data_IF_778459881885
#
_entry.id   IF_778459881885
#
_cell.length_a   1.000
_cell.length_b   1.000
_cell.length_c   1.000
_cell.angle_alpha   90.00
_cell.angle_beta   90.00
_cell.angle_gamma   90.00
#
_symmetry.space_group_name_H-M   'P 1'
#
loop_
_entity.id
_entity.type
_entity.pdbx_description
1 polymer ?
#
# COMPACT_ATOMS: atom_id res chain seq x y z
N UNK A 1 33.82 51.87 39.81
CA UNK A 1 32.82 51.17 39.30
C UNK A 1 33.41 50.25 39.02
N UNK A 2 32.65 48.94 40.12
CA UNK A 2 31.53 48.89 40.64
C UNK A 2 30.34 48.59 39.93
N UNK A 3 29.50 47.31 39.77
CA UNK A 3 29.57 46.04 40.68
C UNK A 3 29.49 44.88 39.58
N UNK A 4 30.05 43.59 40.31
CA UNK A 4 30.16 42.84 41.11
C UNK A 4 28.79 41.66 40.99
N UNK A 5 29.66 40.79 41.59
CA UNK A 5 29.08 39.26 41.05
C UNK A 5 27.94 38.84 42.23
N UNK A 6 26.65 38.34 42.03
CA UNK A 6 26.37 36.79 42.99
C UNK A 6 25.10 36.55 41.81
N UNK A 7 25.53 35.06 41.56
CA UNK A 7 25.25 33.55 42.35
C UNK A 7 23.55 33.16 42.53
N UNK A 8 23.12 32.39 42.78
CA UNK A 8 22.92 30.95 42.80
C UNK A 8 21.97 30.28 43.45
N UNK A 9 21.50 28.89 43.10
CA UNK A 9 20.69 27.81 43.77
C UNK A 9 19.30 28.52 43.87
N UNK A 10 18.35 28.13 43.33
CA UNK A 10 16.86 27.63 43.70
C UNK A 10 16.73 26.09 42.82
N UNK A 11 17.12 24.99 43.94
CA UNK A 11 16.69 23.55 43.52
C UNK A 11 15.09 23.50 44.74
N UNK A 12 14.45 22.28 43.71
CA UNK A 12 13.53 21.80 45.00
C UNK A 12 12.05 22.17 45.49
N UNK A 13 11.58 21.28 45.50
CA UNK A 13 9.85 20.29 45.72
C UNK A 13 8.67 22.24 44.98
N UNK A 14 8.23 21.41 44.01
CA UNK A 14 6.75 21.77 43.99
C UNK A 14 5.95 20.38 43.18
N UNK A 15 5.64 19.68 44.50
CA UNK A 15 4.34 18.80 44.88
C UNK A 15 4.00 17.68 43.11
N UNK A 16 4.85 16.48 43.21
CA UNK A 16 3.75 15.44 43.23
C UNK A 16 2.57 15.44 42.45
N UNK A 17 2.41 15.31 41.45
CA UNK A 17 1.20 14.34 41.09
C UNK A 17 1.12 13.27 39.85
N UNK A 18 0.89 12.24 40.38
CA UNK A 18 1.41 10.99 40.04
C UNK A 18 0.12 10.57 39.02
N UNK A 19 0.10 9.31 37.85
CA UNK A 19 -0.88 9.40 36.93
C UNK A 19 -1.34 7.97 37.97
N UNK A 20 -2.47 7.76 38.60
CA UNK A 20 -2.64 6.96 39.04
C UNK A 20 -2.99 5.56 38.68
N UNK A 21 -2.59 4.36 38.46
CA UNK A 21 -3.06 2.66 37.92
C UNK A 21 -4.50 2.73 38.13
N UNK A 22 -5.33 2.84 37.27
CA UNK A 22 -6.76 2.52 37.21
C UNK A 22 -6.70 0.62 37.81
N UNK A 23 -7.24 0.03 38.70
CA UNK A 23 -7.47 -1.43 38.98
C UNK A 23 -8.48 -1.79 38.01
N UNK A 24 -7.80 -3.03 37.50
CA UNK A 24 -8.60 -4.73 37.36
C UNK A 24 -9.37 -5.23 38.11
N UNK A 25 -10.85 -4.44 38.21
CA UNK A 25 -11.58 -5.10 39.38
C UNK A 25 -12.53 -6.44 38.28
N UNK A 26 -11.70 -7.38 39.11
CA UNK A 26 -12.70 -8.28 38.62
C UNK A 26 -13.88 -8.69 39.39
N UNK A 27 -15.30 -9.09 38.76
CA UNK A 27 -16.25 -9.59 39.23
C UNK A 27 -16.50 -10.93 38.57
N UNK A 28 -16.22 -12.24 39.44
CA UNK A 28 -17.38 -13.18 39.19
C UNK A 28 -18.68 -12.76 39.13
N UNK A 29 -19.17 -13.92 38.46
CA UNK A 29 -21.03 -13.77 38.42
C UNK A 29 -21.23 -15.75 38.86
N UNK A 30 -21.94 -15.64 40.07
CA UNK A 30 -21.77 -17.19 40.38
C UNK A 30 -23.08 -17.68 39.48
N UNK A 31 -23.25 -19.49 39.61
CA UNK A 31 -23.96 -19.60 38.91
C UNK A 31 -25.53 -20.11 39.09
N UNK A 32 -26.37 -20.97 38.66
CA UNK A 32 -27.64 -21.92 39.20
C UNK A 32 -28.67 -21.42 38.26
N UNK A 33 -29.93 -22.50 37.32
CA UNK A 33 -29.32 -23.30 37.82
C UNK A 33 -30.36 -24.28 36.88
N UNK A 34 -30.47 -25.37 36.16
CA UNK A 34 -31.08 -25.88 35.13
C UNK A 34 -32.83 -26.08 35.45
N UNK A 35 -33.02 -26.29 33.79
CA UNK A 35 -34.51 -27.40 33.91
C UNK A 35 -34.75 -27.01 32.30
N UNK A 36 -34.20 -28.18 31.46
CA UNK A 36 -34.89 -29.03 31.07
C UNK A 36 -36.33 -29.23 30.91
N UNK A 37 -36.93 -30.22 29.46
CA UNK A 37 -38.21 -31.00 28.85
C UNK A 37 -37.54 -29.83 27.80
N UNK A 38 -38.02 -30.46 26.50
CA UNK A 38 -38.14 -31.54 25.49
C UNK A 38 -37.94 -30.86 24.37
N UNK A 39 -37.87 -32.24 23.78
CA UNK A 39 -38.03 -32.27 22.01
C UNK A 39 -39.04 -32.99 21.26
N UNK A 40 -39.82 -32.76 20.94
CA UNK A 40 -40.44 -33.55 19.63
C UNK A 40 -41.08 -33.11 18.15
N UNK A 41 -40.25 -34.26 17.00
CA UNK A 41 -41.37 -33.73 16.18
C UNK A 41 -42.62 -33.93 15.67
N UNK A 42 -43.28 -33.35 14.64
CA UNK A 42 -43.42 -33.69 13.49
C UNK A 42 -43.79 -33.16 12.29
N UNK A 43 -44.37 -33.70 11.06
CA UNK A 43 -44.16 -32.93 9.51
C UNK A 43 -45.70 -32.30 9.62
N UNK A 44 -45.22 -31.21 8.42
CA UNK A 44 -46.83 -30.91 7.94
C UNK A 44 -46.70 -29.41 7.12
N UNK A 45 -46.52 -29.90 5.74
CA UNK A 45 -47.09 -29.59 4.85
C UNK A 45 -47.17 -27.70 4.30
N UNK A 46 -46.45 -27.50 3.12
CA UNK A 46 -46.94 -26.30 2.46
C UNK A 46 -48.26 -26.40 1.64
N UNK A 47 -49.10 -25.16 1.20
CA UNK A 47 -48.80 -24.46 0.13
C UNK A 47 -48.99 -22.84 0.36
N UNK A 48 -47.93 -22.14 -0.51
CA UNK A 48 -47.67 -21.13 -1.31
C UNK A 48 -48.85 -19.88 -0.97
N UNK A 49 -47.88 -18.44 -1.12
CA UNK A 49 -48.78 -17.39 -1.99
C UNK A 49 -49.10 -16.04 -0.67
N UNK A 50 -47.93 -15.37 -0.47
CA UNK A 50 -48.19 -13.81 -0.18
C UNK A 50 -47.44 -13.18 -0.59
N UNK A 51 -47.28 -11.75 -1.65
CA UNK A 51 -46.41 -11.21 -1.89
C UNK A 51 -45.72 -10.35 -1.00
N UNK A 52 -44.56 -10.32 -1.04
CA UNK A 52 -43.68 -8.82 -0.38
C UNK A 52 -42.48 -8.30 -0.89
N UNK A 53 -42.97 -7.16 -1.84
CA UNK A 53 -42.13 -6.54 -2.42
C UNK A 53 -41.37 -5.68 -1.74
N UNK A 54 -40.09 -6.09 -1.28
CA UNK A 54 -38.95 -5.82 -0.78
C UNK A 54 -37.47 -6.11 -1.00
N UNK A 55 -36.92 -6.57 -2.96
CA UNK A 55 -35.85 -6.77 -3.53
C UNK A 55 -35.05 -5.27 -3.75
N UNK A 56 -34.02 -5.14 -3.03
CA UNK A 56 -33.10 -4.02 -3.67
C UNK A 56 -32.29 -4.97 -5.08
N UNK A 57 -33.31 -4.71 -5.76
CA UNK A 57 -32.68 -4.40 -7.44
C UNK A 57 -31.71 -3.44 -7.18
N UNK A 58 -30.41 -3.53 -7.27
CA UNK A 58 -29.40 -2.41 -7.71
C UNK A 58 -29.19 -3.02 -8.87
N UNK A 59 -30.05 -2.98 -9.50
CA UNK A 59 -30.01 -3.17 -11.28
C UNK A 59 -28.42 -1.93 -12.15
N UNK A 60 -27.72 -2.49 -11.82
CA UNK A 60 -26.03 -2.01 -12.37
C UNK A 60 -26.48 -2.56 -13.63
N UNK A 61 -26.70 -1.49 -14.78
CA UNK A 61 -26.84 -1.56 -16.26
C UNK A 61 -25.66 -1.82 -17.11
N UNK A 62 -24.61 -3.09 -16.45
CA UNK A 62 -23.28 -2.76 -16.83
C UNK A 62 -23.40 -2.83 -18.58
N UNK A 63 -23.28 -1.49 -19.60
CA UNK A 63 -22.99 -1.52 -20.89
C UNK A 63 -21.43 -1.30 -21.01
N UNK A 64 -21.17 -2.97 -21.81
CA UNK A 64 -19.73 -3.37 -21.55
C UNK A 64 -19.50 -2.54 -23.15
N UNK A 65 -18.81 -1.61 -22.97
CA UNK A 65 -17.76 -1.13 -23.66
C UNK A 65 -16.41 -0.94 -23.05
N UNK A 66 -15.88 -1.61 -22.85
CA UNK A 66 -14.32 -1.63 -22.45
C UNK A 66 -13.40 -0.90 -22.86
N UNK A 67 -13.49 0.37 -23.47
CA UNK A 67 -12.31 1.60 -23.59
C UNK A 67 -12.22 2.05 -22.47
N UNK A 68 -11.31 2.69 -22.03
CA UNK A 68 -10.85 3.53 -20.75
C UNK A 68 -11.29 5.16 -21.78
N UNK A 69 -12.25 5.85 -21.81
CA UNK A 69 -12.03 6.54 -23.20
C UNK A 69 -11.59 7.97 -22.81
N UNK A 70 -10.61 7.72 -22.10
CA UNK A 70 -9.41 9.57 -21.60
C UNK A 70 -8.31 9.43 -21.62
N UNK A 71 -7.88 8.30 -22.86
CA UNK A 71 -6.08 8.35 -22.44
C UNK A 71 -5.78 8.63 -23.20
N UNK A 72 -6.42 8.70 -24.87
CA UNK A 72 -5.67 9.25 -26.29
C UNK A 72 -5.22 10.53 -26.01
N UNK A 73 -6.15 11.36 -25.84
CA UNK A 73 -6.08 13.25 -26.21
C UNK A 73 -6.01 13.51 -25.17
N UNK A 74 -4.38 13.79 -25.28
CA UNK A 74 -4.00 14.67 -23.76
C UNK A 74 -3.58 15.94 -24.63
N UNK A 75 -5.22 17.03 -23.89
CA UNK A 75 -4.67 18.06 -24.41
C UNK A 75 -4.10 18.80 -23.12
N UNK A 76 -3.18 19.45 -23.91
CA UNK A 76 -2.29 20.55 -23.17
C UNK A 76 -2.72 22.02 -23.05
N UNK A 77 -3.82 22.17 -24.17
CA UNK A 77 -3.93 23.98 -24.19
C UNK A 77 -4.77 24.60 -23.34
N UNK A 78 -5.48 23.74 -22.51
CA UNK A 78 -6.19 24.46 -21.32
C UNK A 78 -5.27 24.03 -20.21
N UNK A 79 -4.75 25.16 -19.28
CA UNK A 79 -4.44 24.87 -17.53
C UNK A 79 -4.91 24.42 -16.82
N UNK A 80 -6.94 24.23 -17.23
CA UNK A 80 -7.55 23.93 -16.08
C UNK A 80 -7.37 22.13 -16.49
N UNK A 81 -7.84 21.55 -17.93
CA UNK A 81 -7.33 20.25 -18.22
C UNK A 81 -5.95 19.52 -17.81
N UNK A 82 -5.43 20.81 -17.74
CA UNK A 82 -3.94 19.45 -17.80
C UNK A 82 -3.48 19.43 -16.11
N UNK A 83 -4.33 20.60 -15.25
CA UNK A 83 -3.82 20.81 -13.68
C UNK A 83 -4.67 18.84 -13.31
N UNK A 84 -6.29 18.57 -13.91
CA UNK A 84 -7.14 17.74 -13.49
C UNK A 84 -6.64 16.77 -14.25
N UNK A 85 -5.46 16.40 -15.44
CA UNK A 85 -4.44 15.46 -15.71
C UNK A 85 -3.54 15.12 -14.93
N UNK A 86 -2.73 16.17 -14.81
CA UNK A 86 -1.66 16.08 -13.22
C UNK A 86 -2.20 15.64 -12.26
N UNK A 87 -3.35 15.91 -11.51
CA UNK A 87 -3.42 15.55 -10.02
C UNK A 87 -4.05 13.71 -10.41
N UNK A 88 -4.49 13.33 -11.50
CA UNK A 88 -5.06 12.01 -12.00
C UNK A 88 -3.94 11.27 -11.93
N UNK A 89 -2.71 11.58 -12.68
CA UNK A 89 -1.78 10.76 -13.02
C UNK A 89 -0.49 10.94 -11.51
N UNK A 90 -0.85 11.88 -10.52
CA UNK A 90 -0.26 11.91 -9.68
C UNK A 90 -0.92 11.09 -8.52
N UNK A 91 -2.28 11.09 -8.20
CA UNK A 91 -2.81 9.87 -7.53
C UNK A 91 -2.48 8.70 -7.92
N UNK A 92 -2.69 8.29 -9.70
CA UNK A 92 -2.98 6.82 -9.82
C UNK A 92 -1.10 6.44 -9.86
N UNK A 93 0.06 7.01 -9.41
CA UNK A 93 1.12 6.86 -8.89
C UNK A 93 1.15 6.31 -7.73
N UNK A 94 0.51 7.01 -6.77
CA UNK A 94 0.40 6.73 -5.52
C UNK A 94 -1.01 5.77 -4.69
N UNK A 95 -1.18 5.28 -5.46
CA UNK A 95 -2.44 4.43 -4.97
C UNK A 95 -2.71 3.00 -5.50
N UNK A 96 -1.25 2.64 -5.48
CA UNK A 96 -1.27 0.91 -6.23
C UNK A 96 -1.52 -0.07 -5.22
N UNK A 97 -1.62 0.35 -3.81
CA UNK A 97 -1.16 -1.14 -2.78
C UNK A 97 -0.14 -1.29 -2.50
N UNK A 98 1.11 -0.71 -2.99
CA UNK A 98 2.33 -1.51 -3.15
C UNK A 98 3.41 -0.21 -2.90
N UNK A 99 3.74 -0.16 -1.32
CA UNK A 99 4.34 1.33 -0.59
C UNK A 99 5.48 1.74 -1.22
N UNK A 100 6.41 0.52 -1.34
CA UNK A 100 7.54 0.49 -2.24
C UNK A 100 7.52 1.47 -3.42
N UNK A 101 6.33 1.64 -4.16
CA UNK A 101 6.21 1.49 -5.73
C UNK A 101 5.70 2.59 -5.06
N UNK A 102 4.56 3.05 -4.58
CA UNK A 102 3.70 4.06 -4.34
C UNK A 102 4.85 5.43 -4.00
N UNK A 103 5.95 4.96 -3.42
CA UNK A 103 6.87 6.14 -2.41
C UNK A 103 8.39 5.88 -3.73
N UNK A 104 8.39 5.33 -4.49
CA UNK A 104 9.13 5.39 -5.72
C UNK A 104 8.90 6.19 -6.73
N UNK A 105 7.80 6.04 -7.31
CA UNK A 105 6.57 6.32 -8.65
C UNK A 105 6.32 7.78 -8.36
N UNK A 106 5.60 7.86 -7.11
CA UNK A 106 4.94 8.72 -6.77
C UNK A 106 5.88 10.08 -6.29
N UNK A 107 7.24 9.75 -6.21
CA UNK A 107 8.02 10.88 -5.79
C UNK A 107 8.46 11.32 -7.51
N UNK A 108 8.82 10.47 -7.94
CA UNK A 108 9.67 10.50 -9.72
C UNK A 108 8.15 11.38 -10.34
N UNK A 109 7.43 11.35 -9.98
CA UNK A 109 6.32 11.95 -10.74
C UNK A 109 5.86 13.60 -10.22
N UNK A 110 6.06 13.53 -9.12
CA UNK A 110 6.05 15.08 -8.10
C UNK A 110 7.12 15.66 -8.91
N UNK A 111 8.78 14.84 -9.22
CA UNK A 111 9.63 15.82 -9.26
C UNK A 111 9.67 16.16 -10.83
N UNK A 112 9.03 15.30 -11.95
CA UNK A 112 9.04 15.62 -13.24
C UNK A 112 8.17 16.06 -13.55
N UNK A 113 6.82 15.72 -13.37
CA UNK A 113 5.06 15.85 -13.79
C UNK A 113 5.43 17.61 -14.54
N UNK A 114 5.40 18.73 -13.81
CA UNK A 114 5.61 19.84 -14.48
C UNK A 114 6.44 20.30 -15.70
N UNK A 115 7.10 19.34 -16.13
CA UNK A 115 8.30 19.24 -17.04
C UNK A 115 8.66 18.37 -18.58
N UNK A 116 7.34 17.41 -18.26
CA UNK A 116 7.03 16.30 -18.88
C UNK A 116 6.52 16.81 -20.38
N UNK A 117 7.11 16.23 -21.24
CA UNK A 117 5.88 17.02 -22.44
C UNK A 117 5.05 16.10 -22.95
N UNK A 118 4.15 16.17 -24.04
CA UNK A 118 2.96 15.06 -24.09
C UNK A 118 3.23 13.25 -24.75
N UNK A 119 4.83 13.38 -25.04
CA UNK A 119 4.72 12.13 -25.26
C UNK A 119 5.70 11.87 -24.35
N UNK A 120 5.98 12.38 -23.04
CA UNK A 120 6.64 11.82 -21.70
C UNK A 120 5.40 11.76 -20.95
N UNK A 121 4.79 12.22 -21.29
CA UNK A 121 3.01 11.90 -20.27
C UNK A 121 2.76 10.85 -20.88
N UNK A 122 2.43 10.50 -22.36
CA UNK A 122 1.71 9.22 -22.49
C UNK A 122 2.92 8.09 -22.64
N UNK A 123 4.08 8.35 -22.41
CA UNK A 123 5.04 7.14 -21.78
C UNK A 123 5.10 6.75 -20.27
N UNK A 124 4.46 7.71 -19.36
CA UNK A 124 4.23 7.92 -18.26
C UNK A 124 3.19 7.04 -17.77
N UNK A 125 2.08 6.81 -18.49
CA UNK A 125 0.56 6.06 -18.09
C UNK A 125 0.91 4.67 -19.41
N UNK A 126 1.64 4.78 -20.27
CA UNK A 126 2.20 3.16 -20.40
C UNK A 126 2.80 2.71 -19.30
N UNK A 127 3.69 3.38 -18.28
CA UNK A 127 4.49 2.33 -16.90
C UNK A 127 2.96 2.55 -16.25
N UNK A 128 2.11 3.20 -16.00
CA UNK A 128 0.95 3.19 -14.78
C UNK A 128 0.28 2.02 -15.43
N UNK A 129 -0.10 2.01 -16.51
CA UNK A 129 -0.82 1.03 -16.72
C UNK A 129 -0.20 -0.74 -16.54
N UNK A 130 1.37 -0.82 -16.21
CA UNK A 130 1.84 -1.89 -16.27
C UNK A 130 1.32 -2.57 -14.35
N UNK A 131 1.33 -3.55 -14.96
CA UNK A 131 0.89 -4.61 -13.56
C UNK A 131 1.88 -4.42 -12.89
N UNK A 132 1.62 -4.41 -11.48
CA UNK A 132 2.24 -3.82 -9.69
C UNK A 132 3.51 -4.99 -9.63
N UNK A 133 3.35 -6.52 -9.64
CA UNK A 133 4.29 -7.21 -9.04
C UNK A 133 5.67 -7.04 -10.33
N UNK A 134 5.23 -7.14 -11.63
CA UNK A 134 5.84 -7.30 -12.76
C UNK A 134 6.60 -5.84 -12.53
N UNK A 135 5.96 -4.53 -12.60
CA UNK A 135 7.12 -3.68 -12.24
C UNK A 135 7.91 -3.07 -11.63
N UNK A 136 7.44 -3.89 -10.36
CA UNK A 136 8.54 -4.03 -9.31
C UNK A 136 9.81 -4.98 -9.43
N UNK A 137 9.53 -6.14 -9.99
CA UNK A 137 10.53 -7.08 -10.24
C UNK A 137 11.56 -6.63 -11.93
N UNK A 138 10.99 -5.82 -12.37
CA UNK A 138 11.85 -4.92 -13.70
C UNK A 138 12.77 -3.79 -12.99
N UNK A 139 11.95 -3.42 -11.93
CA UNK A 139 12.55 -1.58 -11.69
C UNK A 139 13.57 -2.39 -10.56
N UNK A 140 13.47 -3.81 -9.71
CA UNK A 140 14.45 -3.60 -9.31
C UNK A 140 15.91 -5.13 -9.72
N UNK A 141 15.47 -5.19 -10.96
CA UNK A 141 16.44 -6.08 -11.82
C UNK A 141 16.43 -7.42 -11.94
N UNK A 142 15.04 -7.69 -10.97
CA UNK A 142 15.32 -9.30 -10.89
C UNK A 142 14.56 -10.43 -11.97
N UNK A 143 13.91 -9.78 -12.89
CA UNK A 143 13.39 -9.96 -14.12
C UNK A 143 13.79 -8.87 -15.15
N UNK A 144 14.15 -9.82 -16.57
CA UNK A 144 14.37 -8.23 -17.66
C UNK A 144 13.08 -7.78 -18.32
N UNK A 145 13.11 -6.57 -18.24
CA UNK A 145 11.44 -6.18 -18.97
C UNK A 145 11.77 -6.67 -20.49
N UNK A 146 10.07 -6.26 -20.47
CA UNK A 146 10.11 -6.83 -21.99
C UNK A 146 10.73 -5.59 -22.95
N UNK A 147 10.91 -5.68 -23.97
CA UNK A 147 11.68 -4.80 -25.17
C UNK A 147 10.30 -3.27 -25.42
N UNK A 148 8.88 -3.27 -25.30
CA UNK A 148 8.38 -2.81 -25.58
C UNK A 148 8.39 -1.88 -24.08
N UNK A 149 8.87 -1.79 -22.81
CA UNK A 149 8.90 -1.39 -21.87
C UNK A 149 10.44 -0.64 -21.52
N UNK A 150 11.34 -1.29 -21.73
CA UNK A 150 13.09 -1.09 -22.07
C UNK A 150 12.89 -0.52 -23.00
N UNK A 151 12.26 0.23 -23.70
CA UNK A 151 12.49 1.58 -24.86
C UNK A 151 11.82 2.74 -24.29
N UNK A 152 11.00 2.54 -23.13
CA UNK A 152 10.42 3.77 -22.49
C UNK A 152 11.32 4.55 -21.57
N UNK A 153 11.02 5.65 -22.00
CA UNK A 153 12.26 7.02 -20.93
C UNK A 153 11.67 6.82 -19.57
N UNK A 154 10.70 7.16 -19.72
CA UNK A 154 10.50 7.33 -17.97
C UNK A 154 10.33 5.91 -17.39
N UNK A 155 10.34 4.26 -17.68
CA UNK A 155 11.05 3.87 -16.98
C UNK A 155 12.05 3.68 -16.79
N UNK A 156 13.29 3.92 -17.68
CA UNK A 156 14.59 3.85 -18.24
C UNK A 156 14.93 4.43 -16.99
N UNK A 157 14.29 5.95 -16.24
CA UNK A 157 14.59 6.90 -15.47
C UNK A 157 14.19 6.60 -14.32
N UNK A 158 13.49 6.00 -13.97
CA UNK A 158 12.98 4.94 -12.90
C UNK A 158 14.01 4.12 -12.40
N UNK A 159 14.11 3.09 -13.17
CA UNK A 159 15.12 1.88 -13.15
C UNK A 159 16.30 2.40 -12.40
N UNK A 160 16.63 3.45 -13.35
CA UNK A 160 18.17 4.34 -12.81
C UNK A 160 18.16 4.36 -11.18
N UNK A 161 16.93 5.41 -11.24
CA UNK A 161 16.96 6.00 -9.80
C UNK A 161 16.80 4.85 -8.83
N UNK A 162 15.99 3.50 -9.23
CA UNK A 162 16.06 2.53 -8.43
C UNK A 162 17.38 1.56 -7.86
N UNK A 163 18.07 1.26 -9.06
CA UNK A 163 19.80 0.88 -9.12
C UNK A 163 20.41 1.96 -8.55
N UNK A 164 20.84 3.21 -8.48
CA UNK A 164 21.14 3.99 -7.78
C UNK A 164 20.58 4.13 -6.63
N UNK A 165 19.83 3.66 -6.08
CA UNK A 165 19.40 3.89 -4.25
C UNK A 165 19.62 2.40 -3.61
N UNK A 166 19.70 0.95 -4.76
CA UNK A 166 20.27 -0.30 -4.26
C UNK A 166 21.98 -0.42 -4.04
N UNK A 167 22.86 0.19 -4.81
CA UNK A 167 23.92 0.30 -5.46
C UNK A 167 24.75 1.08 -3.64
N UNK A 168 23.65 2.26 -3.55
CA UNK A 168 24.31 2.82 -2.43
C UNK A 168 24.18 2.36 -0.92
N UNK A 169 22.68 1.68 -0.76
CA UNK A 169 22.10 1.09 0.54
C UNK A 169 22.11 -0.06 0.49
N UNK A 170 22.38 -1.51 -0.52
CA UNK A 170 22.29 -2.86 -0.38
C UNK A 170 23.52 -3.67 -0.83
N UNK A 171 24.28 -4.39 0.15
CA UNK A 171 25.20 -5.20 -0.34
C UNK A 171 25.04 -6.10 -1.63
N UNK A 172 25.40 -6.20 -2.81
CA UNK A 172 24.89 -7.63 -3.89
C UNK A 172 24.70 -8.34 -3.47
N UNK A 173 25.62 -8.86 -2.11
CA UNK A 173 25.10 -10.57 -1.44
C UNK A 173 23.81 -10.48 -1.20
N UNK A 174 23.38 -9.76 -0.51
CA UNK A 174 21.38 -9.56 0.05
C UNK A 174 20.65 -9.69 -1.11
N UNK A 175 21.29 -9.26 -2.42
CA UNK A 175 20.02 -9.33 -3.24
C UNK A 175 19.73 -10.21 -4.28
N UNK A 176 18.10 -10.31 -4.15
CA UNK A 176 17.76 -11.72 -5.03
C UNK A 176 18.61 -11.74 -6.37
N UNK A 177 19.14 -12.64 -6.60
CA UNK A 177 20.09 -13.54 -8.20
C UNK A 177 18.59 -13.18 -8.95
N UNK A 178 19.21 -12.89 -10.00
CA UNK A 178 18.46 -12.60 -11.45
C UNK A 178 17.76 -13.80 -11.78
N UNK A 179 16.49 -14.04 -11.96
CA UNK A 179 15.83 -15.08 -12.76
C UNK A 179 15.17 -16.18 -10.93
N UNK A 180 15.70 -15.23 -10.02
CA UNK A 180 14.79 -16.25 -8.55
C UNK A 180 14.04 -15.61 -8.14
N UNK A 181 12.40 -16.38 -7.78
CA UNK A 181 11.36 -15.77 -7.33
C UNK A 181 11.55 -15.31 -5.76
N UNK A 182 11.31 -14.55 -5.26
CA UNK A 182 11.20 -13.92 -3.92
C UNK A 182 11.20 -15.11 -2.69
N UNK A 183 12.24 -14.84 -2.15
CA UNK A 183 12.08 -16.46 -1.01
C UNK A 183 10.87 -15.20 -0.56
N UNK A 184 9.23 -16.11 -0.50
CA UNK A 184 8.50 -16.11 0.58
C UNK A 184 9.14 -16.22 1.56
N UNK A 185 9.23 -15.62 2.54
CA UNK A 185 9.98 -15.72 4.06
C UNK A 185 8.81 -16.51 5.48
N UNK A 186 8.28 -17.32 4.82
CA UNK A 186 7.17 -18.42 5.12
C UNK A 186 7.03 -19.92 4.95
N UNK A 187 8.03 -20.02 3.81
CA UNK A 187 8.86 -21.67 3.84
C UNK A 187 9.32 -21.78 5.01
N UNK A 188 9.29 -22.11 6.33
CA UNK A 188 9.57 -22.19 7.51
C UNK A 188 9.95 -23.90 7.69
N UNK A 189 9.47 -24.58 6.57
CA UNK A 189 9.86 -26.02 6.36
C UNK A 189 11.10 -26.20 6.22
N UNK A 190 11.92 -25.33 6.24
CA UNK A 190 13.81 -25.61 6.31
C UNK A 190 14.19 -25.43 7.56
N UNK A 191 13.06 -26.29 8.71
CA UNK A 191 14.44 -26.17 9.93
C UNK A 191 15.40 -27.12 9.84
N UNK A 192 16.39 -26.96 9.46
CA UNK A 192 17.46 -27.40 8.97
C UNK A 192 18.92 -27.53 8.73
N UNK A 193 20.31 -27.89 8.71
CA UNK A 193 21.41 -27.18 8.01
C UNK A 193 21.68 -26.04 6.95
N UNK A 194 20.44 -26.18 5.94
CA UNK A 194 20.54 -25.76 4.81
C UNK A 194 19.75 -24.41 5.30
N UNK A 195 19.81 -23.41 6.27
CA UNK A 195 19.36 -22.46 6.60
C UNK A 195 20.78 -20.82 5.91
N UNK A 196 19.79 -19.73 5.23
CA UNK A 196 21.12 -19.16 4.49
C UNK A 196 21.70 -18.53 5.41
N UNK A 197 22.92 -18.56 4.77
CA UNK A 197 24.16 -18.30 5.64
C UNK A 197 24.34 -16.91 6.01
N UNK A 198 23.90 -15.75 5.32
CA UNK A 198 23.49 -14.31 5.50
C UNK A 198 22.19 -13.93 5.42
N UNK A 199 21.38 -12.91 6.31
CA UNK A 199 20.67 -12.27 6.74
C UNK A 199 20.08 -12.25 7.94
N UNK A 200 18.46 -11.25 7.70
CA UNK A 200 18.04 -11.57 8.91
C UNK A 200 17.80 -12.64 9.47
N UNK A 201 18.25 -13.26 10.53
CA UNK A 201 17.13 -14.41 11.74
C UNK A 201 15.81 -13.75 12.69
#
# INVERSE_FOLDING_TARGET
MATFRRALVKAHEVLYLKPSSTVFRSKSMPLLPSAYILLENLQGRLPNHNQNQHGCFFSFRCSSTSVNPLFTDIDLSNEESKRRLFNRLLYRSKQRGFLELDLVLGKWVEDHINSLDADGISALIKVLDLENPDLWKWLTGQEQPPKAVKTNPVFTDVQEKVMNNLNKHASPETRTPPGQQWVRGWDDFKRGRDGPITGNQ
#
